data_IF_351119168552
#
_entry.id   IF_351119168552
#
_cell.length_a   1.000
_cell.length_b   1.000
_cell.length_c   1.000
_cell.angle_alpha   90.00
_cell.angle_beta   90.00
_cell.angle_gamma   90.00
#
_symmetry.space_group_name_H-M   'P 1'
#
loop_
_entity.id
_entity.type
_entity.pdbx_description
1 polymer ?
#
# COMPACT_ATOMS: atom_id res chain seq x y z
N UNK A 1 -6.14 -5.67 -18.77
CA UNK A 1 -6.42 -7.00 -17.69
C UNK A 1 -5.93 -5.96 -15.91
N UNK A 2 -6.62 -6.76 -15.02
CA UNK A 2 -6.36 -6.21 -13.73
C UNK A 2 -5.69 -7.51 -13.52
N UNK A 3 -4.25 -6.82 -12.49
CA UNK A 3 -2.90 -7.83 -12.38
C UNK A 3 -3.06 -7.38 -10.98
N UNK A 4 -2.81 -8.70 -9.99
CA UNK A 4 -2.13 -8.26 -8.77
C UNK A 4 -1.20 -7.60 -8.32
N UNK A 5 -0.79 -6.29 -7.74
CA UNK A 5 0.18 -5.56 -7.47
C UNK A 5 0.83 -6.08 -6.34
N UNK A 6 0.19 -5.83 -5.01
CA UNK A 6 0.82 -5.92 -4.00
C UNK A 6 -0.53 -6.17 -2.50
N UNK A 7 -0.15 -6.71 -1.96
CA UNK A 7 -0.71 -6.66 -0.75
C UNK A 7 -0.38 -5.86 0.35
N UNK A 8 -1.47 -5.15 1.42
CA UNK A 8 -1.43 -4.07 2.20
C UNK A 8 -1.68 -4.55 3.57
N UNK A 9 -0.95 -4.29 4.58
CA UNK A 9 -0.86 -4.41 5.87
C UNK A 9 -1.06 -3.12 6.62
N UNK A 10 -2.42 -2.74 7.00
CA UNK A 10 -2.66 -1.46 7.69
C UNK A 10 -2.37 -2.01 9.35
N UNK A 11 -1.43 -1.32 10.07
CA UNK A 11 -0.97 -0.71 11.10
C UNK A 11 -1.01 0.66 11.91
N UNK A 12 -1.42 0.77 12.89
CA UNK A 12 -1.41 2.04 13.74
C UNK A 12 0.06 3.25 13.43
N UNK A 13 0.93 2.06 13.54
CA UNK A 13 2.60 2.88 13.35
C UNK A 13 3.06 2.01 12.51
N UNK A 14 4.40 2.32 12.21
CA UNK A 14 5.13 1.36 11.23
C UNK A 14 6.16 0.31 11.70
N UNK A 15 6.29 0.82 13.47
CA UNK A 15 7.32 -0.49 14.00
C UNK A 15 6.17 -1.26 14.46
N UNK A 16 4.85 -1.02 15.19
CA UNK A 16 4.26 -2.42 15.12
C UNK A 16 3.70 -3.01 13.92
N UNK A 17 3.38 -2.97 13.01
CA UNK A 17 3.29 -3.30 11.45
C UNK A 17 4.72 -3.91 11.03
N UNK A 18 5.85 -3.36 11.42
CA UNK A 18 6.87 -4.33 11.30
C UNK A 18 7.12 -5.75 12.09
N UNK A 19 7.16 -4.94 13.41
CA UNK A 19 7.12 -6.37 14.54
C UNK A 19 6.15 -7.75 13.93
N UNK A 20 5.34 -7.13 13.54
CA UNK A 20 3.62 -8.10 13.30
C UNK A 20 4.25 -8.49 11.79
N UNK A 21 4.63 -8.60 11.00
CA UNK A 21 4.93 -8.54 9.70
C UNK A 21 6.29 -9.69 9.73
N UNK A 22 7.08 -9.13 10.44
CA UNK A 22 8.42 -10.13 10.32
C UNK A 22 8.71 -10.58 11.31
N UNK A 23 7.68 -11.04 12.36
CA UNK A 23 7.30 -12.27 13.19
C UNK A 23 6.36 -13.31 12.54
N UNK A 24 5.24 -12.20 12.04
CA UNK A 24 4.54 -13.58 11.10
C UNK A 24 5.24 -14.17 9.75
N UNK A 25 6.01 -13.28 9.32
CA UNK A 25 6.34 -14.37 7.95
C UNK A 25 7.96 -14.51 7.83
N UNK A 26 8.43 -13.73 8.87
CA UNK A 26 10.22 -14.15 8.89
C UNK A 26 10.95 -13.53 7.78
N UNK A 27 10.70 -12.31 7.29
CA UNK A 27 10.98 -11.39 6.41
C UNK A 27 11.75 -10.67 7.06
N UNK A 28 12.29 -9.35 6.51
CA UNK A 28 12.65 -8.42 6.89
C UNK A 28 12.24 -7.05 5.94
N UNK A 29 11.14 -6.50 6.33
CA UNK A 29 10.58 -5.04 5.82
C UNK A 29 11.69 -3.53 5.83
N UNK A 30 11.64 -3.31 4.58
CA UNK A 30 12.95 -2.28 4.47
C UNK A 30 11.75 -0.67 5.04
N UNK A 31 12.41 0.27 5.32
CA UNK A 31 12.30 1.58 4.45
C UNK A 31 11.56 2.07 3.23
N UNK A 32 10.27 1.73 3.35
CA UNK A 32 8.92 2.73 2.18
C UNK A 32 9.85 4.43 1.85
N UNK A 33 8.49 5.00 1.58
CA UNK A 33 8.29 6.48 1.51
C UNK A 33 7.29 6.97 2.63
N UNK A 34 7.19 8.11 1.95
CA UNK A 34 6.30 9.09 2.92
C UNK A 34 5.14 9.19 1.61
N UNK A 35 4.17 9.66 2.02
CA UNK A 35 3.17 9.52 0.81
C UNK A 35 2.43 11.40 1.50
N UNK A 36 3.14 12.40 1.09
CA UNK A 36 2.76 13.74 1.63
C UNK A 36 1.05 13.88 1.11
N UNK A 37 0.42 13.53 -0.39
CA UNK A 37 -0.87 13.80 -0.42
C UNK A 37 -1.56 12.83 0.49
N UNK A 38 -1.24 12.20 0.68
CA UNK A 38 -2.12 10.96 1.98
C UNK A 38 -1.73 10.73 3.21
N UNK A 39 -1.12 11.55 3.63
CA UNK A 39 -0.60 11.80 5.11
C UNK A 39 -0.08 10.61 5.27
N UNK A 40 0.31 9.60 4.72
CA UNK A 40 0.79 8.02 4.90
C UNK A 40 2.22 7.82 5.16
N UNK A 41 3.30 7.19 5.67
CA UNK A 41 4.13 6.24 4.97
C UNK A 41 3.78 4.98 5.39
N UNK A 42 4.78 4.34 4.53
CA UNK A 42 5.14 2.86 4.69
C UNK A 42 6.86 2.31 4.63
N UNK A 43 6.16 0.44 5.02
CA UNK A 43 7.57 -0.38 4.71
C UNK A 43 7.21 -1.42 3.66
N UNK A 44 8.52 -1.49 2.98
CA UNK A 44 8.44 -2.60 1.84
C UNK A 44 9.35 -4.13 1.96
N UNK A 45 8.03 -4.86 1.88
CA UNK A 45 9.06 -6.36 1.50
C UNK A 45 8.67 -6.66 0.15
N UNK A 46 9.84 -7.17 -0.83
CA UNK A 46 9.15 -7.74 -2.01
C UNK A 46 9.04 -9.24 -1.92
N UNK A 47 8.38 -9.67 -2.72
CA UNK A 47 8.33 -10.81 -3.28
C UNK A 47 8.43 -11.51 -4.46
N UNK A 48 8.16 -12.49 -4.87
CA UNK A 48 8.31 -13.18 -6.16
C UNK A 48 7.55 -12.37 -6.91
N UNK A 49 7.99 -12.45 -8.67
CA UNK A 49 6.96 -12.64 -9.39
C UNK A 49 7.18 -10.56 -9.64
N UNK A 50 7.69 -9.81 -8.98
CA UNK A 50 7.87 -8.63 -9.14
C UNK A 50 6.24 -8.26 -8.22
N UNK A 51 5.78 -8.81 -6.90
CA UNK A 51 5.03 -8.79 -6.12
C UNK A 51 5.45 -7.97 -4.91
N UNK A 52 5.21 -7.08 -4.27
CA UNK A 52 5.42 -6.44 -3.11
C UNK A 52 4.63 -6.64 -1.67
N UNK A 53 4.77 -6.68 -0.27
CA UNK A 53 4.38 -6.63 0.46
C UNK A 53 4.38 -5.01 1.14
N UNK A 54 3.52 -3.90 1.26
CA UNK A 54 3.42 -2.75 2.12
C UNK A 54 2.92 -2.62 3.22
N UNK A 55 3.66 -2.61 4.35
CA UNK A 55 2.98 -2.27 5.64
C UNK A 55 2.89 -0.57 5.36
N UNK A 56 1.26 -0.14 6.01
CA UNK A 56 1.17 1.17 5.58
C UNK A 56 0.48 1.76 6.98
N UNK A 57 0.93 2.84 7.56
CA UNK A 57 0.21 3.56 8.48
C UNK A 57 0.04 5.17 8.24
N UNK A 58 -0.50 5.81 9.05
CA UNK A 58 -0.88 7.59 9.41
C UNK A 58 0.67 8.05 9.71
N UNK A 59 1.31 8.51 8.57
CA UNK A 59 2.62 9.20 9.67
C UNK A 59 2.29 10.70 10.78
N UNK A 60 2.82 10.21 11.18
CA UNK A 60 2.14 11.29 12.75
C UNK A 60 2.81 12.50 12.30
N UNK A 61 4.05 13.11 11.23
CA UNK A 61 4.81 14.33 11.16
C UNK A 61 4.08 14.60 9.91
N UNK A 62 3.14 14.29 9.18
CA UNK A 62 1.88 14.54 8.06
C UNK A 62 1.46 15.28 8.47
N UNK A 63 1.06 16.58 7.66
CA UNK A 63 -0.64 17.45 7.76
C UNK A 63 -1.69 16.63 7.00
N UNK A 64 -2.84 16.54 8.14
CA UNK A 64 -3.71 15.62 7.64
C UNK A 64 -4.45 16.24 6.66
N UNK A 65 -4.36 15.40 4.86
CA UNK A 65 -5.03 15.52 4.27
C UNK A 65 -6.71 15.82 4.49
N UNK A 66 -7.35 16.96 3.03
CA UNK A 66 -8.58 17.13 2.99
C UNK A 66 -9.56 16.10 3.04
N UNK A 67 -9.19 14.96 2.19
CA UNK A 67 -9.99 14.16 1.99
C UNK A 67 -9.03 12.31 2.53
N UNK A 68 -10.50 11.56 3.00
CA UNK A 68 -10.15 10.37 3.26
C UNK A 68 -8.77 9.79 3.16
N UNK A 69 -8.05 9.40 3.75
CA UNK A 69 -6.47 8.70 3.91
C UNK A 69 -6.92 7.24 2.71
N UNK A 70 -6.13 6.79 2.44
CA UNK A 70 -5.69 5.63 1.65
C UNK A 70 -6.43 4.19 2.31
N UNK A 71 -6.92 3.46 1.66
CA UNK A 71 -7.23 1.83 2.61
C UNK A 71 -8.07 2.29 4.00
N UNK A 72 -8.87 3.74 4.17
CA UNK A 72 -9.59 3.95 5.13
C UNK A 72 -8.93 3.76 6.45
N UNK A 73 -7.55 4.12 6.24
CA UNK A 73 -6.74 4.73 7.65
C UNK A 73 -7.38 5.42 8.88
N UNK A 74 -8.33 6.16 7.94
CA UNK A 74 -8.74 7.21 9.31
C UNK A 74 -10.18 6.04 10.17
N UNK A 75 -10.33 5.37 9.74
CA UNK A 75 -11.02 4.28 10.76
C UNK A 75 -10.58 3.07 11.13
N UNK A 76 -9.77 2.96 10.61
CA UNK A 76 -8.33 1.70 10.67
C UNK A 76 -8.14 1.54 12.37
N UNK A 77 -8.47 0.53 13.41
CA UNK A 77 -8.21 0.52 14.48
C UNK A 77 -7.91 -1.11 14.99
N UNK A 78 -7.31 -1.09 16.10
CA UNK A 78 -6.75 -2.33 16.50
C UNK A 78 -5.45 -2.90 16.29
N UNK A 79 -4.93 -4.17 15.75
CA UNK A 79 -3.86 -4.57 15.99
C UNK A 79 -3.50 -4.49 14.47
N UNK A 80 -2.47 -5.17 13.82
CA UNK A 80 -1.84 -4.59 12.68
C UNK A 80 -2.41 -6.53 11.70
N UNK A 81 -3.05 -5.63 10.35
CA UNK A 81 -3.50 -6.94 10.03
C UNK A 81 -3.23 -6.85 8.42
N UNK A 82 -3.51 -7.85 7.66
CA UNK A 82 -3.77 -7.71 6.06
C UNK A 82 -5.29 -7.17 5.85
N UNK A 83 -5.05 -5.97 5.42
CA UNK A 83 -6.16 -4.70 4.71
C UNK A 83 -7.13 -4.69 3.74
N UNK A 84 -5.93 -4.69 2.68
CA UNK A 84 -5.92 -4.41 1.48
C UNK A 84 -4.95 -4.96 0.46
N UNK A 85 -5.77 -5.26 -0.87
CA UNK A 85 -5.03 -5.85 -2.31
C UNK A 85 -5.34 -4.63 -3.17
N UNK A 86 -4.34 -4.54 -3.81
CA UNK A 86 -4.18 -3.69 -4.65
C UNK A 86 -3.91 -4.00 -6.76
N UNK A 87 -4.57 -4.17 -7.19
CA UNK A 87 -4.27 -4.83 -8.47
C UNK A 87 -4.23 -3.52 -9.58
N UNK A 88 -2.84 -3.47 -10.59
CA UNK A 88 -2.74 -2.67 -11.71
C UNK A 88 -3.30 -2.98 -13.04
N UNK A 89 -3.84 -1.57 -13.83
CA UNK A 89 -3.65 -2.08 -14.89
C UNK A 89 -3.37 -1.47 -15.79
N UNK A 90 -2.69 -1.45 -17.24
CA UNK A 90 -2.23 -0.61 -18.30
C UNK A 90 -3.62 0.42 -18.68
N UNK A 91 -4.64 -0.21 -18.40
CA UNK A 91 -5.60 0.75 -18.99
C UNK A 91 -6.81 1.41 -17.78
N UNK A 92 -6.65 2.24 -17.06
CA UNK A 92 -7.52 2.45 -15.81
C UNK A 92 -9.12 2.43 -16.80
N UNK A 93 -9.19 3.62 -17.67
CA UNK A 93 -9.98 3.63 -18.18
C UNK A 93 -11.56 2.73 -18.91
N UNK A 94 -10.43 1.94 -19.63
CA UNK A 94 -10.98 0.22 -19.50
C UNK A 94 -12.04 -0.26 -19.22
N UNK A 95 -11.63 -0.05 -17.60
CA UNK A 95 -11.46 -1.48 -16.59
C UNK A 95 -12.97 -0.67 -15.53
N UNK A 96 -12.09 0.80 -15.80
CA UNK A 96 -13.70 1.46 -14.63
C UNK A 96 -15.26 1.73 -15.47
N UNK A 97 -15.16 1.85 -16.93
CA UNK A 97 -16.14 2.21 -17.24
C UNK A 97 -17.15 0.79 -17.60
N UNK A 98 -16.29 -0.60 -17.28
CA UNK A 98 -17.00 -2.05 -16.74
C UNK A 98 -17.83 -2.29 -14.98
N UNK A 99 -16.77 -1.32 -14.50
CA UNK A 99 -16.92 -0.86 -12.95
C UNK A 99 -18.55 -0.22 -12.21
N UNK A 100 -18.43 0.53 -13.40
CA UNK A 100 -19.46 2.15 -12.98
C UNK A 100 -21.12 1.53 -13.27
N UNK A 101 -21.12 0.20 -13.97
CA UNK A 101 -22.73 -0.10 -14.55
C UNK A 101 -23.51 -0.86 -13.38
N UNK A 102 -22.82 -0.77 -12.33
CA UNK A 102 -23.78 -0.83 -10.76
C UNK A 102 -23.30 -0.40 -9.12
N UNK A 103 -23.83 0.66 -8.89
CA UNK A 103 -23.57 2.14 -8.49
C UNK A 103 -23.34 1.99 -6.84
N UNK A 104 -21.77 1.26 -6.63
CA UNK A 104 -21.75 1.62 -5.01
C UNK A 104 -19.90 1.88 -4.89
N UNK A 105 -19.26 2.14 -6.11
CA UNK A 105 -18.16 2.37 -6.54
C UNK A 105 -17.61 3.81 -6.09
N UNK A 106 -16.87 4.65 -5.20
CA UNK A 106 -16.14 5.88 -5.50
C UNK A 106 -15.05 5.71 -5.96
N UNK A 107 -14.88 6.69 -7.24
CA UNK A 107 -13.49 6.83 -7.88
C UNK A 107 -13.11 7.85 -6.95
N UNK A 108 -12.10 7.69 -7.01
CA UNK A 108 -10.40 8.51 -6.11
C UNK A 108 -9.58 8.56 -6.91
N UNK A 109 -9.77 9.48 -8.13
CA UNK A 109 -8.13 9.58 -8.71
C UNK A 109 -6.60 9.58 -8.03
N UNK A 110 -6.40 8.54 -7.83
CA UNK A 110 -4.96 8.69 -7.21
C UNK A 110 -3.52 8.87 -8.54
N UNK A 111 -2.83 9.95 -8.10
CA UNK A 111 -1.72 9.82 -8.59
C UNK A 111 -0.70 9.10 -7.60
N UNK A 112 -0.18 7.57 -8.20
CA UNK A 112 0.77 7.44 -8.05
C UNK A 112 2.08 8.16 -7.70
N UNK A 113 3.09 8.16 -6.79
CA UNK A 113 4.34 8.37 -7.29
C UNK A 113 4.86 7.18 -7.97
N UNK A 114 5.68 7.30 -9.13
CA UNK A 114 6.25 6.43 -9.92
C UNK A 114 6.95 5.64 -8.75
N UNK A 115 7.05 5.06 -7.85
CA UNK A 115 7.66 4.13 -7.62
C UNK A 115 8.20 3.03 -7.64
N UNK A 116 8.97 2.98 -8.75
CA UNK A 116 10.04 1.42 -9.43
C UNK A 116 11.01 1.04 -8.35
N UNK A 117 10.67 0.06 -8.08
CA UNK A 117 11.87 -0.65 -7.13
C UNK A 117 12.02 -2.18 -7.62
N UNK A 118 13.38 -2.78 -7.55
CA UNK A 118 13.31 -4.31 -7.52
C UNK A 118 13.88 -4.55 -6.52
N UNK A 119 13.21 -6.13 -5.88
CA UNK A 119 13.25 -6.03 -4.92
C UNK A 119 14.25 -8.07 -4.97
N UNK A 120 15.23 -7.97 -4.40
CA UNK A 120 16.05 -9.09 -4.16
C UNK A 120 15.23 -10.15 -3.08
N UNK A 121 15.95 -11.55 -3.07
CA UNK A 121 15.24 -12.49 -2.23
C UNK A 121 16.03 -12.37 -1.20
N UNK A 122 17.09 -11.49 -0.49
CA UNK A 122 17.47 -11.28 0.50
C UNK A 122 16.78 -10.21 1.16
N UNK A 123 15.43 -9.64 0.39
CA UNK A 123 14.74 -8.39 1.23
C UNK A 123 15.31 -6.96 1.05
N UNK A 124 16.32 -6.70 0.18
CA UNK A 124 17.18 -5.60 -0.44
C UNK A 124 16.14 -5.18 -1.40
N UNK A 125 15.42 -3.44 -0.80
CA UNK A 125 15.23 -3.09 -2.02
C UNK A 125 16.25 -2.29 -2.87
N UNK A 126 16.29 -2.03 -3.93
CA UNK A 126 16.99 -1.05 -5.01
C UNK A 126 15.72 -0.17 -5.35
N UNK A 127 15.46 1.32 -5.31
CA UNK A 127 14.34 2.25 -6.01
C UNK A 127 15.50 2.50 -7.54
N UNK A 128 14.18 2.35 -8.89
CA UNK A 128 14.93 2.79 -9.58
C UNK A 128 14.20 3.63 -10.59
#
# INVERSE_FOLDING_TARGET
MLELDHLAVAARTLDEGRAYVERALGLRVQPGGRHGRYGTHNLLAGLEDGLYLEVIAIDPQAVRPRDPRWFRLDEFSGAPCLHNWICRTGDMAAHLSKVFTDTRVAFIPAQQPKMTARFNIDGQVRWL
#
